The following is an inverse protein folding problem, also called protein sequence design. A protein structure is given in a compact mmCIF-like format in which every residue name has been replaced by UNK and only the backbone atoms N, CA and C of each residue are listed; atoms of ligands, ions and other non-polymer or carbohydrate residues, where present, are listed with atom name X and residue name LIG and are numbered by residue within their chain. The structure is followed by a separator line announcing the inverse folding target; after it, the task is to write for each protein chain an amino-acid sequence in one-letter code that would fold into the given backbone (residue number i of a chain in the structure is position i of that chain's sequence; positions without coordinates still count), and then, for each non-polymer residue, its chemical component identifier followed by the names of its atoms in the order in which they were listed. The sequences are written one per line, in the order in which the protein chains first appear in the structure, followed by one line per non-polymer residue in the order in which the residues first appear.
data_IF_246608525639
#
_entry.id   IF_246608525639
#
_cell.length_a   1.000
_cell.length_b   1.000
_cell.length_c   1.000
_cell.angle_alpha   90.00
_cell.angle_beta   90.00
_cell.angle_gamma   90.00
#
_symmetry.space_group_name_H-M   'P 1'
#
loop_
_entity.id
_entity.type
_entity.pdbx_description
1 polymer ?
#
# COMPACT_ATOMS: atom_id res chain seq x y z
N UNK A 1 3.25 -2.93 6.57
CA UNK A 1 2.61 -2.00 7.55
C UNK A 1 1.64 -0.61 7.11
N UNK A 2 1.86 0.36 6.12
CA UNK A 2 1.37 1.47 5.06
C UNK A 2 0.53 0.56 4.43
N UNK A 3 1.03 -0.23 3.28
CA UNK A 3 0.81 -0.54 2.08
C UNK A 3 -0.16 -1.81 2.43
N UNK A 4 0.14 -2.65 3.39
CA UNK A 4 -1.15 -3.92 4.06
C UNK A 4 -2.08 -3.24 4.19
N UNK A 5 -2.55 -2.09 4.76
CA UNK A 5 -4.03 -1.66 5.56
C UNK A 5 -4.43 -1.31 4.09
N UNK A 6 -3.67 -0.18 3.07
CA UNK A 6 -4.63 -0.77 1.77
C UNK A 6 -5.09 -1.32 1.30
N UNK A 7 -4.44 -2.03 0.75
CA UNK A 7 -4.05 -3.51 0.04
C UNK A 7 -5.14 -4.46 0.58
N UNK A 8 -5.60 -4.50 1.75
CA UNK A 8 -6.57 -5.66 2.51
C UNK A 8 -7.59 -4.94 2.01
N UNK A 9 -8.11 -3.84 1.58
CA UNK A 9 -9.61 -2.84 1.17
C UNK A 9 -9.99 -3.10 -0.13
N UNK A 10 -8.41 -3.36 -0.95
CA UNK A 10 -8.53 -3.99 -2.06
C UNK A 10 -9.05 -5.27 -2.18
N UNK A 11 -8.33 -6.31 -1.65
CA UNK A 11 -8.28 -7.89 -1.89
C UNK A 11 -7.93 -8.51 -0.31
N UNK A 12 -8.44 -9.53 -0.20
CA UNK A 12 -8.00 -10.00 1.31
C UNK A 12 -6.80 -11.00 1.62
N UNK A 13 -6.63 -10.97 2.88
CA UNK A 13 -5.27 -12.19 3.21
C UNK A 13 -5.83 -12.97 3.38
N UNK A 14 -5.11 -14.38 3.10
CA UNK A 14 -5.14 -15.31 3.76
C UNK A 14 -4.58 -16.04 4.58
N UNK A 15 -4.99 -17.35 5.74
CA UNK A 15 -4.61 -18.64 6.55
C UNK A 15 -3.79 -19.64 5.87
N UNK A 16 -2.46 -19.58 5.85
CA UNK A 16 -1.64 -20.16 5.28
C UNK A 16 -0.89 -21.42 6.23
N UNK A 17 0.80 -21.55 6.19
CA UNK A 17 1.53 -22.52 7.03
C UNK A 17 2.47 -22.01 6.78
N UNK A 18 3.10 -22.00 7.57
CA UNK A 18 5.20 -22.17 7.63
C UNK A 18 5.90 -22.81 6.91
N UNK A 19 5.32 -23.88 6.82
CA UNK A 19 5.65 -24.78 5.93
C UNK A 19 5.72 -25.12 4.48
N UNK A 20 4.58 -24.10 3.88
CA UNK A 20 4.34 -23.90 2.50
C UNK A 20 5.78 -24.22 1.64
N UNK A 21 5.93 -24.58 0.72
CA UNK A 21 7.07 -24.00 -0.24
C UNK A 21 7.20 -23.13 -1.23
N UNK A 22 8.29 -22.84 -1.33
CA UNK A 22 8.10 -21.11 -1.45
C UNK A 22 8.59 -21.58 -3.04
N UNK A 23 9.13 -22.29 -3.80
CA UNK A 23 9.12 -22.94 -4.90
C UNK A 23 7.74 -22.59 -5.56
N UNK A 24 6.91 -23.40 -4.99
CA UNK A 24 5.38 -23.99 -5.40
C UNK A 24 4.41 -23.00 -5.40
N UNK A 25 4.64 -22.08 -4.40
CA UNK A 25 4.12 -20.51 -3.87
C UNK A 25 4.42 -19.62 -5.04
N UNK A 26 5.75 -19.63 -5.53
CA UNK A 26 6.10 -18.11 -6.46
C UNK A 26 5.83 -18.93 -7.55
N UNK A 27 5.59 -20.09 -8.12
CA UNK A 27 4.63 -20.39 -9.14
C UNK A 27 3.45 -20.05 -9.49
N UNK A 28 2.70 -20.09 -8.56
CA UNK A 28 1.81 -19.95 -8.56
C UNK A 28 1.14 -18.57 -8.71
N UNK A 29 2.23 -17.70 -8.12
CA UNK A 29 2.37 -15.96 -7.97
C UNK A 29 1.70 -15.83 -6.64
N UNK A 30 1.96 -16.38 -5.44
CA UNK A 30 1.56 -16.33 -4.27
C UNK A 30 2.59 -15.75 -3.04
N UNK A 31 2.84 -14.71 -2.63
CA UNK A 31 3.76 -14.05 -1.67
C UNK A 31 3.27 -14.33 -0.10
N UNK A 32 4.11 -14.86 0.59
CA UNK A 32 3.88 -15.99 1.93
C UNK A 32 4.63 -14.62 2.99
N UNK A 33 3.78 -14.22 4.01
CA UNK A 33 4.35 -13.56 4.96
C UNK A 33 3.92 -14.72 6.50
N UNK A 34 5.01 -15.28 6.51
CA UNK A 34 4.72 -16.36 7.75
C UNK A 34 4.10 -17.41 7.44
N UNK A 35 3.17 -17.45 7.97
CA UNK A 35 1.76 -17.83 7.60
C UNK A 35 0.39 -17.99 7.16
N UNK A 36 0.26 -16.39 6.52
CA UNK A 36 -0.39 -15.75 5.43
C UNK A 36 0.06 -15.49 4.30
N UNK A 37 -1.12 -15.53 3.46
CA UNK A 37 -0.46 -15.71 1.97
C UNK A 37 -1.41 -14.43 1.37
N UNK A 38 -0.63 -13.64 0.05
CA UNK A 38 -1.30 -12.67 -0.23
C UNK A 38 -0.61 -13.00 -1.60
N UNK A 39 -1.77 -13.20 -2.73
CA UNK A 39 -1.66 -13.17 -3.65
C UNK A 39 -1.31 -12.20 -4.94
N UNK A 40 -0.60 -12.22 -5.77
CA UNK A 40 0.38 -11.17 -6.41
C UNK A 40 -0.71 -10.25 -7.30
N UNK A 41 -2.03 -10.88 -6.96
CA UNK A 41 -2.90 -9.96 -7.95
C UNK A 41 -3.57 -8.94 -6.93
N UNK A 42 -3.25 -9.29 -6.01
CA UNK A 42 -3.67 -8.03 -4.94
C UNK A 42 -2.67 -6.76 -4.92
N UNK A 43 -1.41 -6.60 -5.03
CA UNK A 43 -0.17 -6.04 -5.69
C UNK A 43 -0.45 -5.33 -6.88
N UNK A 44 -1.03 -6.40 -8.20
CA UNK A 44 -1.63 -5.49 -8.86
C UNK A 44 -3.08 -4.50 -9.11
N UNK A 45 -3.83 -4.96 -8.26
CA UNK A 45 -4.63 -4.14 -7.69
C UNK A 45 -4.47 -2.86 -7.00
N UNK A 46 -3.28 -3.01 -6.06
CA UNK A 46 -2.98 -1.96 -5.39
C UNK A 46 -2.36 -1.41 -6.23
N UNK A 47 -1.70 -1.51 -7.57
CA UNK A 47 -0.69 -0.54 -8.23
C UNK A 47 -2.00 0.25 -9.48
N UNK A 48 -3.01 -0.45 -9.56
CA UNK A 48 -3.75 0.34 -10.49
C UNK A 48 -4.25 1.07 -9.50
N UNK A 49 -4.82 1.47 -8.18
CA UNK A 49 -5.15 2.16 -7.24
C UNK A 49 -4.50 3.42 -7.26
N UNK A 50 -3.10 2.84 -6.55
CA UNK A 50 -2.00 3.54 -6.95
C UNK A 50 -1.24 4.48 -7.61
N UNK A 51 -1.41 4.48 -8.86
CA UNK A 51 -0.98 4.90 -9.99
C UNK A 51 -1.27 6.09 -10.30
N UNK A 52 -2.87 6.45 -10.46
CA UNK A 52 -3.54 7.58 -10.94
C UNK A 52 -2.97 8.37 -9.82
N UNK A 53 -3.34 8.14 -8.40
CA UNK A 53 -2.76 9.34 -7.18
C UNK A 53 -1.48 9.72 -7.36
N UNK A 54 -0.36 8.58 -7.80
CA UNK A 54 0.86 9.22 -7.90
C UNK A 54 0.92 10.04 -8.69
N UNK A 55 0.38 10.08 -10.21
CA UNK A 55 0.15 10.91 -11.20
C UNK A 55 -0.10 12.52 -10.95
N UNK A 56 -1.46 11.94 -9.90
CA UNK A 56 -1.97 13.54 -9.16
C UNK A 56 -0.92 14.06 -8.34
N UNK A 57 -0.23 13.62 -7.21
CA UNK A 57 0.94 14.24 -6.87
C UNK A 57 1.68 14.62 -7.01
N UNK A 58 2.53 13.48 -8.33
CA UNK A 58 3.59 14.35 -9.21
C UNK A 58 3.43 15.61 -9.59
N UNK A 59 1.89 15.87 -10.60
CA UNK A 59 1.11 17.37 -11.00
C UNK A 59 0.93 18.40 -9.94
N UNK A 60 1.20 18.01 -8.84
CA UNK A 60 0.58 18.76 -7.76
C UNK A 60 2.42 19.06 -7.00
N UNK A 61 2.97 18.29 -7.02
CA UNK A 61 4.49 19.03 -6.83
C UNK A 61 4.94 19.81 -8.08
N UNK A 62 4.91 19.69 -9.28
CA UNK A 62 5.63 20.31 -10.18
C UNK A 62 4.59 21.53 -10.36
N UNK A 63 2.94 21.89 -10.24
CA UNK A 63 2.35 23.39 -10.64
C UNK A 63 2.26 23.67 -9.49
N UNK A 64 2.41 23.17 -8.06
CA UNK A 64 1.46 24.26 -6.95
C UNK A 64 3.07 24.40 -6.13
N UNK A 65 4.00 23.55 -6.18
CA UNK A 65 5.45 23.45 -5.50
C UNK A 65 5.04 22.56 -4.25
N UNK A 66 4.34 21.87 -4.50
CA UNK A 66 4.03 20.71 -3.10
C UNK A 66 5.21 19.80 -3.11
N UNK A 67 5.23 20.06 -1.66
CA UNK A 67 7.01 19.39 -1.34
C UNK A 67 6.46 17.65 -0.60
N UNK A 68 6.37 16.65 -1.09
CA UNK A 68 5.87 15.34 -0.53
C UNK A 68 6.94 14.96 0.65
N UNK A 69 6.61 14.80 1.32
CA UNK A 69 6.96 13.62 2.88
C UNK A 69 6.46 12.50 3.10
N UNK A 70 6.38 11.73 3.14
CA UNK A 70 6.23 10.20 4.02
C UNK A 70 4.74 10.36 4.57
N UNK A 71 4.84 11.33 5.03
CA UNK A 71 3.43 11.69 6.34
C UNK A 71 2.44 12.34 5.44
N UNK A 72 2.64 13.24 4.71
CA UNK A 72 1.65 13.99 3.64
C UNK A 72 1.29 12.82 2.82
N UNK A 73 2.04 11.80 2.23
CA UNK A 73 2.07 10.34 1.55
C UNK A 73 0.90 9.93 2.02
N UNK A 74 1.34 9.25 3.11
CA UNK A 74 0.48 8.48 3.83
C UNK A 74 -1.13 9.46 4.21
N UNK A 75 -1.38 10.61 4.71
CA UNK A 75 -2.18 11.48 4.66
C UNK A 75 -3.00 11.32 3.54
N UNK A 76 -2.43 11.50 2.36
CA UNK A 76 -3.37 11.56 0.87
C UNK A 76 -4.19 10.57 0.82
N UNK A 77 -2.82 9.34 0.85
CA UNK A 77 -3.18 7.77 0.52
C UNK A 77 -4.44 7.18 1.68
N UNK A 78 -4.51 7.82 3.03
CA UNK A 78 -5.78 8.06 3.53
C UNK A 78 -6.78 8.50 3.50
N UNK A 79 -6.82 9.68 2.87
CA UNK A 79 -7.89 10.42 1.72
C UNK A 79 -8.66 9.59 1.11
N UNK A 80 -7.58 8.71 0.14
CA UNK A 80 -7.75 8.32 -1.27
C UNK A 80 -8.60 7.10 -0.74
N UNK A 81 -8.13 6.22 0.35
CA UNK A 81 -8.59 4.55 0.23
C UNK A 81 -10.28 4.64 0.67
N UNK A 82 -10.64 5.83 1.18
CA UNK A 82 -12.25 6.27 1.68
C UNK A 82 -12.79 4.85 2.05
N UNK A 83 -12.48 4.32 2.87
CA UNK A 83 -12.75 3.32 3.65
C UNK A 83 -12.46 3.00 5.64
N UNK A 84 -13.75 2.60 5.71
CA UNK A 84 -13.56 2.68 7.11
C UNK A 84 -13.13 1.86 7.59
N UNK A 85 -12.74 0.37 7.08
CA UNK A 85 -11.59 -0.76 7.30
C UNK A 85 -10.67 -0.33 7.75
N UNK A 86 -10.09 0.66 7.06
CA UNK A 86 -8.63 1.41 6.86
C UNK A 86 -7.91 1.97 8.30
N UNK A 87 -7.10 1.65 8.54
CA UNK A 87 -6.54 2.19 9.97
C UNK A 87 -6.16 3.84 9.17
N UNK A 88 -5.38 4.26 7.93
CA UNK A 88 -4.81 5.03 7.87
C UNK A 88 -5.76 6.49 7.07
N UNK A 89 -7.08 5.56 6.92
CA UNK A 89 -8.57 6.39 6.37
C UNK A 89 -8.81 6.88 8.20
N UNK A 90 -8.88 6.40 9.13
CA UNK A 90 -9.51 7.09 10.41
C UNK A 90 -7.91 7.86 10.60
N UNK A 91 -7.09 7.78 10.26
CA UNK A 91 -5.75 8.85 10.72
C UNK A 91 -6.22 9.90 9.56
N UNK A 92 -6.00 9.73 8.28
CA UNK A 92 -6.81 10.98 7.97
C UNK A 92 -7.90 11.93 8.49
N UNK A 93 -8.89 11.20 8.72
CA UNK A 93 -10.25 11.77 9.43
C UNK A 93 -9.73 12.52 10.89
N UNK A 94 -9.50 11.99 11.14
CA UNK A 94 -8.79 12.47 12.73
C UNK A 94 -7.50 13.29 12.56
N UNK A 95 -7.34 13.73 11.74
CA UNK A 95 -5.66 14.70 11.61
C UNK A 95 -4.83 14.05 12.42
N UNK A 96 -4.17 12.70 12.33
CA UNK A 96 -3.03 12.14 12.99
C UNK A 96 -2.29 11.59 12.09
N UNK A 97 -1.23 12.36 12.29
CA UNK A 97 0.24 12.09 11.16
C UNK A 97 0.71 10.68 11.80
N UNK A 98 1.71 10.39 10.08
CA UNK A 98 1.70 8.78 10.28
C UNK A 98 2.72 9.17 9.75
N UNK A 99 4.42 8.77 10.75
CA UNK A 99 5.68 8.40 10.09
C UNK A 99 6.23 7.20 9.16
N UNK A 100 6.80 7.22 8.16
CA UNK A 100 7.55 6.02 7.97
C UNK A 100 8.57 6.52 7.36
N UNK A 101 9.66 6.75 7.97
CA UNK A 101 10.64 7.25 7.36
C UNK A 101 11.69 6.49 6.01
N UNK A 102 11.29 5.52 5.73
CA UNK A 102 11.39 4.07 4.32
C UNK A 102 10.06 3.52 4.23
N UNK A 103 9.34 4.66 3.79
CA UNK A 103 8.08 4.07 3.17
C UNK A 103 8.38 3.40 1.60
N UNK A 104 9.91 3.87 1.23
CA UNK A 104 9.91 2.85 -0.52
C UNK A 104 10.52 1.52 -0.35
N UNK A 105 10.78 0.89 0.96
CA UNK A 105 10.89 -0.65 1.49
C UNK A 105 9.98 -1.08 1.61
N UNK A 106 9.58 -1.48 0.38
CA UNK A 106 7.97 -1.98 0.12
C UNK A 106 7.11 -1.92 -1.28
N UNK A 107 6.06 -2.48 -1.58
CA UNK A 107 5.34 -2.60 -2.82
C UNK A 107 5.21 -1.04 -3.02
N UNK A 108 5.24 0.15 -2.22
CA UNK A 108 4.85 1.33 -2.62
C UNK A 108 6.28 1.70 -3.14
N UNK A 109 7.69 1.66 -2.92
CA UNK A 109 8.64 1.53 -3.36
C UNK A 109 8.71 1.15 -5.26
N UNK A 110 8.22 -0.23 -4.99
CA UNK A 110 7.97 -1.00 -6.49
C UNK A 110 7.28 0.02 -7.50
N UNK A 111 5.87 0.81 -6.72
CA UNK A 111 5.41 1.35 -7.40
C UNK A 111 5.97 3.03 -7.78
N UNK A 112 6.69 3.12 -7.19
CA UNK A 112 7.35 4.32 -7.40
C UNK A 112 8.70 4.77 -8.29
N UNK A 113 9.24 3.60 -8.59
CA UNK A 113 10.36 2.64 -9.50
C UNK A 113 9.99 2.97 -10.92
#
# INVERSE_FOLDING_TARGET
GVEEDFIKCLAPTHLGDFALEGKALRKRGINRIANLLVPNDNYCLFEDWLKPILHAMHDEQDKDGVHWTPSTMIHRLGKEINNEESVYHWCYKNNIPVFCPAITDGSIGDMLY
#
